data_IF_057422906486
#
_entry.id   IF_057422906486
#
_cell.length_a   1.000
_cell.length_b   1.000
_cell.length_c   1.000
_cell.angle_alpha   90.00
_cell.angle_beta   90.00
_cell.angle_gamma   90.00
#
_symmetry.space_group_name_H-M   'P 1'
#
loop_
_entity.id
_entity.type
_entity.pdbx_description
1 polymer ?
#
# COMPACT_ATOMS: atom_id res chain seq x y z
N UNK A 1 69.50 49.93 5.49
CA UNK A 1 69.58 48.41 6.32
C UNK A 1 67.66 48.35 6.10
N UNK A 2 67.35 47.70 5.32
CA UNK A 2 66.27 47.06 5.62
C UNK A 2 66.28 45.62 5.80
N UNK A 3 64.58 45.35 6.84
CA UNK A 3 64.78 43.72 7.18
C UNK A 3 63.57 43.64 6.26
N UNK A 4 64.05 42.64 5.19
CA UNK A 4 62.35 42.00 4.31
C UNK A 4 62.22 40.51 5.28
N UNK A 5 61.00 41.13 5.98
CA UNK A 5 59.80 39.86 6.66
C UNK A 5 59.05 39.17 5.50
N UNK A 6 59.61 38.05 5.36
CA UNK A 6 58.62 36.73 4.50
C UNK A 6 57.54 36.33 5.01
N UNK A 7 56.14 36.92 4.58
CA UNK A 7 55.10 35.73 5.58
C UNK A 7 55.39 34.67 4.57
N UNK A 8 54.99 33.54 5.04
CA UNK A 8 54.82 32.13 5.00
C UNK A 8 53.41 32.01 5.04
N UNK A 9 52.94 31.71 3.57
CA UNK A 9 51.50 31.87 3.71
C UNK A 9 50.80 29.94 3.45
N UNK A 10 50.41 29.71 4.78
CA UNK A 10 50.36 27.95 4.99
C UNK A 10 48.72 27.67 4.12
N UNK A 11 48.64 27.50 2.96
CA UNK A 11 47.23 26.72 2.76
C UNK A 11 47.19 25.75 2.92
N UNK A 12 46.15 25.75 3.97
CA UNK A 12 45.49 24.22 4.28
C UNK A 12 43.98 23.98 3.15
N UNK A 13 45.01 22.98 2.73
CA UNK A 13 43.62 22.42 1.64
C UNK A 13 43.14 21.75 2.86
N UNK A 14 41.58 22.00 2.53
CA UNK A 14 40.79 21.00 3.41
C UNK A 14 40.08 20.18 2.22
N UNK A 15 40.52 18.82 2.33
CA UNK A 15 39.86 18.06 1.20
C UNK A 15 38.83 17.33 2.33
N UNK A 16 37.53 17.90 1.44
CA UNK A 16 36.19 17.45 2.07
C UNK A 16 36.35 16.19 0.87
N UNK A 17 36.48 14.80 1.66
CA UNK A 17 36.26 13.98 1.26
C UNK A 17 34.88 14.03 0.99
N UNK A 18 33.92 13.98 -0.15
CA UNK A 18 32.63 13.54 -0.49
C UNK A 18 32.12 12.02 -0.19
N UNK A 19 32.21 11.80 1.12
CA UNK A 19 31.87 10.46 1.57
C UNK A 19 30.44 10.00 0.87
N UNK A 20 30.82 9.11 -0.74
CA UNK A 20 29.67 8.70 -1.37
C UNK A 20 28.99 7.54 -0.23
N UNK A 21 28.04 8.15 0.65
CA UNK A 21 27.26 7.15 1.36
C UNK A 21 26.89 5.97 0.31
N UNK A 22 27.81 4.75 0.27
CA UNK A 22 26.77 3.96 -0.35
C UNK A 22 25.76 3.13 0.42
N UNK A 23 24.75 3.83 -0.21
CA UNK A 23 23.17 2.75 0.20
C UNK A 23 23.92 1.06 -0.06
N UNK A 24 24.02 0.53 1.51
CA UNK A 24 24.23 -0.77 1.42
C UNK A 24 22.64 -1.38 0.55
N UNK A 25 23.30 -1.71 -0.44
CA UNK A 25 22.34 -2.76 -1.15
C UNK A 25 22.19 -3.70 -0.36
N UNK A 26 20.73 -3.60 0.36
CA UNK A 26 19.96 -4.38 1.37
C UNK A 26 19.04 -5.89 0.30
N UNK A 27 20.20 -6.81 0.05
CA UNK A 27 19.71 -7.98 -0.41
C UNK A 27 18.61 -8.29 0.12
N UNK A 28 17.07 -8.79 -0.67
CA UNK A 28 16.17 -9.08 -0.04
C UNK A 28 16.25 -10.28 0.20
N UNK A 29 17.51 -11.31 0.27
CA UNK A 29 17.79 -12.75 0.75
C UNK A 29 17.86 -12.47 2.48
N UNK A 30 18.39 -11.42 2.54
CA UNK A 30 19.14 -11.27 4.47
C UNK A 30 17.89 -10.84 5.04
N UNK A 31 17.17 -10.42 4.71
CA UNK A 31 15.89 -9.95 5.01
C UNK A 31 14.98 -11.15 6.08
N UNK A 32 15.38 -12.88 5.54
CA UNK A 32 14.87 -13.97 5.95
C UNK A 32 15.92 -14.45 6.53
N UNK A 33 15.45 -14.95 7.95
CA UNK A 33 16.61 -15.31 9.37
C UNK A 33 17.04 -16.75 8.09
N UNK A 34 18.55 -16.81 7.78
CA UNK A 34 19.19 -17.98 7.75
C UNK A 34 19.39 -19.30 8.36
N UNK A 35 19.28 -19.37 9.58
CA UNK A 35 18.93 -20.48 10.64
C UNK A 35 17.77 -20.83 11.25
N UNK A 36 17.05 -19.92 12.11
CA UNK A 36 15.94 -20.02 12.43
C UNK A 36 15.07 -18.34 12.72
N UNK A 37 13.30 -18.78 12.11
CA UNK A 37 12.57 -17.66 12.40
C UNK A 37 12.41 -17.41 13.90
N UNK A 38 12.51 -18.53 14.42
CA UNK A 38 12.11 -18.56 16.16
C UNK A 38 12.54 -19.69 16.80
N UNK A 39 12.56 -20.12 17.92
CA UNK A 39 12.64 -21.28 18.91
C UNK A 39 12.16 -22.02 17.98
N UNK A 40 12.46 -23.52 17.88
CA UNK A 40 12.20 -24.79 17.49
C UNK A 40 12.15 -24.78 15.83
N UNK A 41 11.74 -23.15 15.27
CA UNK A 41 11.33 -23.12 13.59
C UNK A 41 12.91 -22.82 13.34
N UNK A 42 13.56 -24.36 12.85
CA UNK A 42 15.06 -24.14 11.68
C UNK A 42 14.57 -23.93 10.48
N UNK A 43 15.34 -22.88 9.83
CA UNK A 43 15.05 -22.81 8.01
C UNK A 43 16.09 -24.50 7.34
N UNK A 44 14.65 -24.44 6.22
CA UNK A 44 15.18 -25.89 5.13
C UNK A 44 15.69 -25.22 3.94
N UNK A 45 17.24 -25.38 4.23
CA UNK A 45 17.83 -25.06 2.98
C UNK A 45 17.91 -23.49 2.60
N UNK A 46 18.23 -23.27 1.90
CA UNK A 46 18.44 -21.75 1.37
C UNK A 46 17.38 -21.18 0.92
N UNK A 47 17.37 -19.76 0.95
CA UNK A 47 16.02 -18.60 0.36
C UNK A 47 16.33 -19.22 -0.94
N UNK A 48 15.40 -18.63 -1.99
CA UNK A 48 14.88 -18.64 -2.43
C UNK A 48 14.31 -17.82 -3.62
N UNK A 49 14.89 -17.33 -4.67
CA UNK A 49 14.13 -15.65 -5.04
C UNK A 49 13.01 -16.38 -6.40
N UNK A 50 12.47 -15.40 -6.70
CA UNK A 50 11.37 -15.23 -7.58
C UNK A 50 11.31 -13.74 -8.08
N UNK A 51 11.82 -13.61 -9.27
CA UNK A 51 11.11 -12.06 -10.74
C UNK A 51 10.06 -12.68 -11.40
N UNK A 52 9.88 -11.12 -12.00
CA UNK A 52 8.41 -11.25 -12.73
C UNK A 52 7.82 -12.73 -13.42
N UNK A 53 9.61 -13.49 -14.23
CA UNK A 53 8.64 -14.44 -15.12
C UNK A 53 9.18 -15.18 -14.56
N UNK A 54 9.21 -15.90 -12.99
CA UNK A 54 9.32 -16.57 -12.68
C UNK A 54 8.35 -16.95 -10.83
N UNK A 55 7.69 -15.96 -10.83
CA UNK A 55 7.05 -15.84 -9.93
C UNK A 55 5.64 -16.75 -9.99
N UNK A 56 4.76 -17.09 -11.13
CA UNK A 56 3.85 -17.81 -10.98
C UNK A 56 4.28 -19.03 -10.62
N UNK A 57 5.70 -19.23 -10.76
CA UNK A 57 6.03 -20.99 -10.27
C UNK A 57 6.23 -20.81 -8.64
N UNK A 58 5.65 -20.33 -7.90
CA UNK A 58 5.87 -19.99 -6.38
C UNK A 58 4.20 -20.01 -6.02
N UNK A 59 3.49 -18.83 -6.64
CA UNK A 59 2.22 -18.19 -6.17
C UNK A 59 1.24 -18.66 -7.34
N UNK A 60 1.46 -19.40 -8.56
CA UNK A 60 0.55 -19.82 -9.51
C UNK A 60 -0.85 -18.61 -9.99
N UNK A 61 -1.44 -18.28 -10.00
CA UNK A 61 -2.23 -17.15 -10.65
C UNK A 61 -2.54 -16.14 -9.66
N UNK A 62 -2.35 -16.20 -8.77
CA UNK A 62 -2.27 -15.07 -7.77
C UNK A 62 -1.20 -14.38 -8.19
N UNK A 63 -0.09 -14.23 -9.05
CA UNK A 63 1.41 -13.75 -9.81
C UNK A 63 0.37 -11.98 -10.69
N UNK A 64 -0.81 -12.28 -11.16
CA UNK A 64 -0.96 -10.99 -11.47
C UNK A 64 -1.49 -9.96 -10.77
N UNK A 65 -2.16 -10.19 -9.41
CA UNK A 65 -2.51 -9.40 -8.50
C UNK A 65 -0.96 -8.76 -7.64
N UNK A 66 0.20 -9.25 -8.12
CA UNK A 66 1.19 -8.29 -7.53
C UNK A 66 1.40 -7.06 -8.40
N UNK A 67 1.19 -7.68 -9.79
CA UNK A 67 2.39 -6.72 -10.79
C UNK A 67 1.77 -5.29 -10.90
N UNK A 68 0.57 -5.04 -10.86
CA UNK A 68 0.53 -3.83 -11.02
C UNK A 68 0.90 -2.91 -9.94
N UNK A 69 1.26 -3.48 -8.77
CA UNK A 69 1.46 -2.86 -7.78
C UNK A 69 2.97 -2.88 -7.88
N UNK A 70 3.51 -2.91 -8.74
CA UNK A 70 5.03 -2.88 -8.95
C UNK A 70 5.88 -3.94 -8.77
N UNK A 71 5.29 -4.99 -8.33
CA UNK A 71 6.06 -6.42 -7.83
C UNK A 71 7.88 -6.56 -8.47
N UNK A 72 8.54 -6.06 -7.32
CA UNK A 72 10.19 -6.53 -8.43
C UNK A 72 10.81 -7.68 -8.33
N UNK A 73 10.48 -8.65 -7.21
CA UNK A 73 11.12 -9.60 -6.44
C UNK A 73 10.93 -10.11 -5.47
N UNK A 74 10.48 -11.47 -5.15
CA UNK A 74 10.14 -12.57 -3.75
C UNK A 74 11.70 -13.12 -3.24
N UNK A 75 11.49 -12.93 -2.34
CA UNK A 75 12.58 -13.95 -1.70
C UNK A 75 11.56 -14.97 -0.41
N UNK A 76 11.79 -15.96 -0.25
CA UNK A 76 11.53 -17.29 0.25
C UNK A 76 11.97 -18.04 0.73
N UNK A 77 11.97 -18.33 2.55
CA UNK A 77 12.08 -19.51 3.14
C UNK A 77 11.04 -20.61 3.50
N UNK A 78 11.78 -21.84 3.75
CA UNK A 78 11.02 -22.62 4.55
C UNK A 78 11.30 -22.91 6.00
N UNK A 79 10.65 -23.15 6.73
CA UNK A 79 11.24 -22.90 8.38
C UNK A 79 10.04 -24.37 9.36
N UNK A 80 11.07 -25.39 8.98
CA UNK A 80 10.35 -26.45 10.21
C UNK A 80 10.29 -26.58 11.76
N UNK A 81 9.12 -26.97 12.24
CA UNK A 81 9.60 -27.23 13.64
C UNK A 81 10.09 -28.16 13.71
N UNK A 82 11.29 -28.56 14.90
CA UNK A 82 12.41 -29.34 14.98
C UNK A 82 11.52 -30.19 16.00
N UNK A 83 10.12 -29.89 16.72
CA UNK A 83 9.99 -30.80 18.30
C UNK A 83 8.20 -31.80 16.61
N UNK A 84 7.79 -31.21 15.38
CA UNK A 84 6.53 -31.81 14.78
C UNK A 84 7.40 -31.53 13.33
N UNK A 85 8.17 -32.17 12.66
CA UNK A 85 8.76 -31.87 10.90
C UNK A 85 7.82 -31.84 10.30
N UNK A 86 6.23 -32.49 10.39
CA UNK A 86 5.27 -32.00 9.53
C UNK A 86 4.75 -30.72 9.11
N UNK A 87 5.02 -29.84 10.55
CA UNK A 87 4.90 -28.60 10.32
C UNK A 87 5.64 -27.44 9.62
N UNK A 88 5.35 -26.79 9.12
CA UNK A 88 6.13 -25.95 8.42
C UNK A 88 5.37 -24.68 8.64
N UNK A 89 6.58 -23.48 8.43
CA UNK A 89 5.92 -21.98 8.01
C UNK A 89 6.91 -21.60 6.69
N UNK A 90 5.88 -21.17 5.96
CA UNK A 90 6.67 -20.85 4.56
C UNK A 90 6.65 -19.39 5.15
N UNK A 91 7.70 -18.29 4.92
CA UNK A 91 7.89 -17.21 5.10
C UNK A 91 8.40 -16.78 3.35
N UNK A 92 7.09 -15.50 2.81
CA UNK A 92 7.56 -14.63 1.60
C UNK A 92 7.81 -13.19 2.12
N UNK A 93 8.84 -12.51 1.82
CA UNK A 93 9.07 -11.17 1.63
C UNK A 93 8.89 -10.71 0.10
N UNK A 94 8.04 -9.54 -0.45
CA UNK A 94 7.76 -9.38 -1.73
C UNK A 94 8.72 -7.88 -1.36
N UNK A 95 9.45 -7.43 -2.59
CA UNK A 95 9.44 -6.21 -2.67
C UNK A 95 8.77 -5.52 -3.69
N UNK A 96 7.96 -4.56 -3.73
CA UNK A 96 7.01 -3.61 -4.31
C UNK A 96 7.64 -2.64 -4.86
N UNK A 97 6.45 -1.67 -6.03
CA UNK A 97 7.41 -0.85 -6.12
C UNK A 97 7.12 0.70 -5.30
N UNK A 98 6.91 0.73 -4.05
CA UNK A 98 6.62 1.74 -3.38
C UNK A 98 6.16 1.08 -1.72
N UNK A 99 6.25 2.16 -1.00
CA UNK A 99 5.47 1.82 0.68
C UNK A 99 3.86 1.83 0.09
N UNK A 100 3.26 2.42 -0.59
CA UNK A 100 1.77 2.56 -0.98
C UNK A 100 1.54 1.19 -2.04
N UNK A 101 2.44 0.70 -2.47
CA UNK A 101 2.34 -0.24 -3.08
C UNK A 101 2.31 -1.38 -2.37
N UNK A 102 3.33 -1.78 -1.36
CA UNK A 102 3.42 -2.82 -0.67
C UNK A 102 1.95 -3.00 0.41
N UNK A 103 1.50 -1.51 0.90
CA UNK A 103 0.21 -1.20 1.77
C UNK A 103 -0.96 -1.50 0.82
N UNK A 104 -0.78 -1.52 -0.37
CA UNK A 104 -1.96 -1.79 -1.34
C UNK A 104 -2.32 -3.18 -1.57
N UNK A 105 -1.26 -4.02 -2.25
CA UNK A 105 -0.96 -5.72 -2.09
C UNK A 105 -1.41 -6.03 -0.46
N UNK A 106 -0.97 -5.55 0.91
CA UNK A 106 -1.33 -6.34 2.18
C UNK A 106 -2.81 -5.78 2.35
N UNK A 107 -3.65 -4.73 1.62
CA UNK A 107 -4.82 -3.86 2.00
C UNK A 107 -5.93 -5.25 1.28
N UNK A 108 -5.42 -5.42 -0.06
CA UNK A 108 -6.51 -6.66 -0.44
C UNK A 108 -6.70 -8.26 -0.07
N UNK A 109 -5.42 -8.44 1.16
CA UNK A 109 -6.01 -9.73 2.49
C UNK A 109 -6.42 -9.25 3.35
N UNK A 110 -5.79 -8.34 3.68
CA UNK A 110 -6.58 -7.51 4.89
C UNK A 110 -8.41 -7.56 5.25
N UNK A 111 -9.10 -8.06 5.75
CA UNK A 111 -10.51 -8.50 6.25
C UNK A 111 -10.90 -7.49 6.78
N UNK A 112 -11.54 -6.50 7.19
CA UNK A 112 -11.78 -5.58 8.22
C UNK A 112 -12.21 -6.60 10.04
N UNK A 113 -12.62 -7.61 9.74
CA UNK A 113 -12.49 -8.36 10.76
C UNK A 113 -11.31 -8.92 11.16
N UNK A 114 -10.26 -8.50 10.90
CA UNK A 114 -9.03 -9.25 10.80
C UNK A 114 -8.20 -9.11 12.33
N UNK A 115 -7.36 -10.32 12.98
CA UNK A 115 -7.08 -9.46 13.96
C UNK A 115 -5.85 -8.72 13.92
N UNK A 116 -5.53 -7.84 14.43
CA UNK A 116 -4.93 -6.51 14.00
C UNK A 116 -3.87 -7.48 15.21
N UNK A 117 -1.89 -6.78 14.87
CA UNK A 117 -0.50 -7.01 15.23
C UNK A 117 0.09 -6.20 15.34
N UNK A 118 0.83 -5.90 16.71
CA UNK A 118 1.88 -4.84 16.04
C UNK A 118 2.65 -5.14 15.42
N UNK A 119 3.24 -5.67 14.27
CA UNK A 119 4.59 -5.66 13.20
C UNK A 119 4.32 -5.07 12.23
N UNK A 120 5.96 -4.50 11.80
CA UNK A 120 5.51 -3.53 10.48
C UNK A 120 5.19 -2.44 11.17
N UNK A 121 4.79 -1.69 9.61
CA UNK A 121 3.58 -0.33 9.80
C UNK A 121 2.37 -0.67 10.27
N UNK A 122 1.70 -1.98 9.63
CA UNK A 122 0.38 -2.55 10.09
C UNK A 122 0.40 -4.21 9.32
N UNK A 123 -0.24 -5.11 10.59
CA UNK A 123 -0.02 -6.16 10.47
C UNK A 123 -1.55 -7.01 10.70
N UNK A 124 -1.75 -8.36 10.40
CA UNK A 124 -2.77 -8.94 10.81
C UNK A 124 -2.61 -10.66 11.52
N UNK A 125 -2.96 -11.10 11.59
CA UNK A 125 -3.17 -12.91 12.17
C UNK A 125 -4.46 -13.58 12.04
N UNK A 126 -4.04 -14.75 11.31
CA UNK A 126 -5.94 -15.65 11.33
C UNK A 126 -4.65 -17.01 11.80
N UNK A 127 -5.58 -17.88 11.94
CA UNK A 127 -5.12 -19.51 12.15
C UNK A 127 -3.96 -20.02 11.62
N UNK A 128 -4.04 -19.94 10.40
CA UNK A 128 -3.31 -20.47 9.07
C UNK A 128 -2.40 -19.27 8.78
N UNK A 129 -2.61 -17.89 8.69
CA UNK A 129 -1.11 -16.80 8.51
C UNK A 129 -1.30 -15.92 8.96
N UNK A 130 0.01 -14.97 9.04
CA UNK A 130 0.07 -13.68 9.10
C UNK A 130 1.04 -12.39 8.27
N UNK A 131 0.48 -11.81 8.07
CA UNK A 131 0.87 -10.84 6.65
C UNK A 131 1.05 -9.46 7.76
N UNK A 132 2.01 -8.70 7.17
CA UNK A 132 2.32 -7.93 7.20
C UNK A 132 3.06 -6.35 6.14
N UNK A 133 2.98 -5.18 6.75
CA UNK A 133 3.94 -4.79 5.43
C UNK A 133 4.79 -3.81 6.19
N UNK A 134 5.83 -3.20 5.87
CA UNK A 134 7.07 -2.16 6.38
C UNK A 134 7.91 -1.77 5.27
N UNK A 135 7.81 -0.28 4.79
CA UNK A 135 8.54 0.07 4.08
C UNK A 135 7.89 -0.30 2.54
N UNK A 136 8.78 -0.98 2.04
CA UNK A 136 8.21 -1.21 0.47
C UNK A 136 8.07 -2.81 0.17
N UNK A 137 8.15 -3.56 1.39
CA UNK A 137 8.07 -4.70 1.45
C UNK A 137 6.80 -5.57 2.07
N UNK A 138 6.24 -6.29 1.42
CA UNK A 138 5.19 -7.03 1.99
C UNK A 138 5.72 -8.41 2.10
N UNK A 139 4.88 -8.59 3.37
CA UNK A 139 5.30 -9.96 4.00
C UNK A 139 4.30 -10.82 4.03
N UNK A 140 4.24 -12.23 4.36
CA UNK A 140 3.53 -13.16 4.34
C UNK A 140 4.31 -14.67 4.74
N UNK A 141 3.73 -14.76 6.19
CA UNK A 141 3.83 -16.30 6.32
C UNK A 141 2.54 -17.02 6.26
N UNK A 142 3.08 -18.83 6.45
CA UNK A 142 1.51 -19.44 5.75
C UNK A 142 2.09 -20.47 6.97
N UNK A 143 1.15 -21.04 7.73
CA UNK A 143 1.66 -22.53 8.00
C UNK A 143 1.39 -23.68 6.76
N UNK A 144 2.33 -24.74 6.91
CA UNK A 144 1.88 -25.98 6.16
C UNK A 144 2.04 -27.56 6.87
N UNK A 145 1.05 -28.15 6.65
CA UNK A 145 1.18 -29.67 7.15
C UNK A 145 0.56 -29.49 8.73
N UNK A 146 -0.20 -28.04 9.00
CA UNK A 146 -1.23 -28.20 9.91
C UNK A 146 -2.31 -27.49 9.64
N UNK A 147 -3.41 -27.02 9.81
CA UNK A 147 -4.52 -25.98 9.80
C UNK A 147 -4.22 -24.71 10.73
N UNK A 148 -3.57 -24.99 11.53
CA UNK A 148 -3.39 -23.64 12.63
C UNK A 148 -1.79 -23.69 13.37
N UNK A 149 -2.00 -22.08 13.63
CA UNK A 149 -0.30 -22.35 14.18
C UNK A 149 -0.78 -21.31 15.38
N UNK A 150 -0.04 -21.46 16.39
CA UNK A 150 0.19 -20.48 17.97
C UNK A 150 0.55 -18.88 16.91
N UNK A 151 -0.61 -17.92 17.91
CA UNK A 151 -0.24 -17.01 17.12
C UNK A 151 1.52 -16.08 17.31
N UNK A 152 1.74 -16.60 18.33
CA UNK A 152 2.87 -16.31 19.19
C UNK A 152 4.31 -16.50 18.56
N UNK A 153 3.86 -18.54 17.68
CA UNK A 153 5.10 -18.34 16.97
C UNK A 153 5.03 -17.65 15.62
N UNK A 154 3.82 -17.20 14.98
CA UNK A 154 4.05 -16.62 13.66
C UNK A 154 4.40 -14.88 14.32
N UNK A 155 3.83 -14.41 15.34
CA UNK A 155 4.25 -13.17 15.44
C UNK A 155 5.71 -13.07 15.67
N UNK A 156 6.54 -13.81 16.66
CA UNK A 156 7.69 -13.96 16.92
C UNK A 156 8.47 -14.14 15.51
N UNK A 157 8.11 -15.10 14.09
CA UNK A 157 8.79 -14.99 13.53
C UNK A 157 8.82 -13.72 12.76
N UNK A 158 7.87 -13.14 12.57
CA UNK A 158 7.57 -12.01 11.82
C UNK A 158 8.55 -11.14 12.52
N UNK A 159 8.11 -10.80 13.99
CA UNK A 159 9.36 -9.76 14.33
C UNK A 159 10.69 -9.64 14.05
N UNK A 160 11.12 -11.05 13.85
CA UNK A 160 12.51 -11.50 13.72
C UNK A 160 13.34 -11.04 11.97
N UNK A 161 11.94 -10.73 11.04
CA UNK A 161 12.06 -10.91 9.75
C UNK A 161 12.09 -9.18 9.76
N UNK A 162 11.04 -8.35 10.39
CA UNK A 162 10.86 -7.35 10.12
C UNK A 162 12.10 -6.66 10.93
N UNK A 163 12.77 -6.86 12.08
CA UNK A 163 13.83 -6.48 12.49
C UNK A 163 15.02 -6.36 11.16
N UNK A 164 14.91 -7.40 10.56
CA UNK A 164 16.25 -7.30 9.55
C UNK A 164 15.42 -6.55 7.94
N UNK A 165 13.92 -5.74 7.88
CA UNK A 165 13.84 -4.77 7.17
C UNK A 165 14.33 -3.31 7.28
N UNK A 166 14.55 -2.83 6.56
CA UNK A 166 14.76 -1.34 6.55
C UNK A 166 13.68 -0.62 7.67
N UNK A 167 14.28 0.32 8.45
CA UNK A 167 13.43 0.79 9.36
C UNK A 167 12.29 1.60 9.53
N UNK A 168 11.73 1.32 8.12
CA UNK A 168 10.71 2.59 8.37
C UNK A 168 9.24 1.75 8.65
N UNK A 169 8.69 1.84 9.84
CA UNK A 169 7.54 1.45 9.79
C UNK A 169 6.30 1.98 9.94
N UNK A 170 6.46 3.23 8.46
CA UNK A 170 5.31 4.14 8.61
C UNK A 170 4.32 4.25 7.80
N UNK A 171 2.99 4.46 7.49
CA UNK A 171 2.02 4.46 7.09
C UNK A 171 1.99 5.42 5.66
N UNK A 172 1.43 4.68 4.68
CA UNK A 172 1.43 5.39 3.81
C UNK A 172 0.83 6.87 3.98
N UNK A 173 1.08 8.29 3.42
CA UNK A 173 0.62 9.72 4.08
C UNK A 173 -0.58 9.74 3.28
N UNK A 174 -1.29 9.02 2.55
CA UNK A 174 -2.40 9.38 1.17
C UNK A 174 -3.37 8.63 2.44
N UNK A 175 -3.48 7.42 3.20
CA UNK A 175 -4.36 6.89 4.18
C UNK A 175 -4.48 8.42 5.11
N UNK A 176 -4.10 10.12 5.05
CA UNK A 176 -4.53 11.02 6.19
C UNK A 176 -5.72 11.52 5.09
N UNK A 177 -5.69 11.13 4.00
CA UNK A 177 -7.41 11.73 3.01
C UNK A 177 -8.36 10.69 3.72
N UNK A 178 -8.62 9.66 4.45
CA UNK A 178 -9.44 9.37 4.87
C UNK A 178 -9.54 9.57 6.58
N UNK A 179 -9.12 10.83 6.89
CA UNK A 179 -9.20 10.51 8.39
C UNK A 179 -10.51 11.72 8.47
N UNK A 180 -11.87 11.60 7.96
CA UNK A 180 -13.08 12.03 7.97
C UNK A 180 -13.80 11.23 9.12
N UNK A 181 -15.13 11.38 9.55
CA UNK A 181 -15.85 10.76 10.66
C UNK A 181 -16.71 9.65 9.79
N UNK A 182 -16.89 8.78 10.38
CA UNK A 182 -17.52 7.24 10.30
C UNK A 182 -17.04 6.58 9.10
N UNK A 183 -15.69 6.93 8.81
CA UNK A 183 -14.65 5.90 7.97
C UNK A 183 -14.59 4.32 9.15
N UNK A 184 -15.02 3.20 8.50
CA UNK A 184 -14.55 2.09 8.97
C UNK A 184 -13.74 1.62 8.80
N UNK A 185 -13.31 1.25 10.27
CA UNK A 185 -11.21 0.65 10.67
C UNK A 185 -11.52 -0.05 9.60
N UNK A 186 -9.86 -0.16 9.06
CA UNK A 186 -8.91 -1.26 8.10
C UNK A 186 -10.21 -1.53 7.20
N UNK A 187 -10.55 -0.73 6.37
CA UNK A 187 -11.26 -0.50 5.11
C UNK A 187 -10.78 0.01 4.10
N UNK A 188 -9.53 0.88 4.49
CA UNK A 188 -9.24 1.62 3.55
C UNK A 188 -8.07 1.01 2.33
N UNK A 189 -8.25 0.54 1.18
CA UNK A 189 -7.38 0.25 0.02
C UNK A 189 -7.05 0.89 -0.32
N UNK A 190 -5.37 0.63 -1.17
CA UNK A 190 -5.11 1.17 -2.62
C UNK A 190 -5.42 -0.01 -3.62
N UNK A 191 -5.99 0.71 -4.71
CA UNK A 191 -6.04 -0.17 -5.62
C UNK A 191 -4.67 0.41 -7.23
N UNK A 192 -3.68 -0.32 -7.33
CA UNK A 192 -3.30 0.35 -8.52
C UNK A 192 -3.23 0.07 -9.88
N UNK A 193 -4.41 -0.36 -10.35
CA UNK A 193 -5.03 -0.75 -11.48
C UNK A 193 -6.44 -0.45 -11.72
N UNK A 194 -7.30 0.38 -12.35
CA UNK A 194 -8.52 0.12 -12.47
C UNK A 194 -9.38 0.27 -11.67
N UNK A 195 -9.31 1.47 -10.50
CA UNK A 195 -10.29 1.58 -9.60
C UNK A 195 -11.87 2.10 -9.86
N UNK A 196 -12.63 0.71 -9.32
CA UNK A 196 -13.79 0.48 -9.39
C UNK A 196 -14.07 0.13 -10.61
N UNK A 197 -13.31 -0.68 -11.39
CA UNK A 197 -13.59 -1.94 -12.37
C UNK A 197 -13.14 -0.53 -13.40
N UNK A 198 -13.34 0.80 -13.88
CA UNK A 198 -12.64 1.69 -14.72
C UNK A 198 -11.22 1.79 -15.41
N UNK A 199 -11.36 1.49 -16.58
CA UNK A 199 -10.24 1.42 -17.10
C UNK A 199 -9.55 3.15 -16.72
N UNK A 200 -10.51 4.22 -17.00
CA UNK A 200 -10.22 5.72 -16.70
C UNK A 200 -10.02 5.98 -15.34
N UNK A 201 -9.71 5.30 -14.29
CA UNK A 201 -9.62 5.31 -13.43
C UNK A 201 -8.42 4.51 -13.05
N UNK A 202 -7.46 4.68 -13.16
CA UNK A 202 -6.03 4.23 -13.73
C UNK A 202 -5.81 3.62 -12.32
N UNK A 203 -5.41 4.42 -11.08
CA UNK A 203 -5.01 4.25 -9.75
C UNK A 203 -6.06 4.64 -8.87
N UNK A 204 -6.27 4.17 -7.32
CA UNK A 204 -6.70 5.03 -6.23
C UNK A 204 -7.09 4.78 -5.30
N UNK A 205 -7.51 5.48 -4.29
CA UNK A 205 -7.88 4.66 -3.04
C UNK A 205 -9.34 4.88 -2.54
N UNK A 206 -9.67 3.88 -1.64
CA UNK A 206 -11.20 3.84 -1.36
C UNK A 206 -11.35 3.25 0.03
N UNK A 207 -12.48 3.64 1.06
CA UNK A 207 -12.65 3.00 1.94
C UNK A 207 -14.03 3.33 2.08
N UNK A 208 -14.54 1.75 2.95
CA UNK A 208 -16.24 2.29 3.30
C UNK A 208 -16.30 3.42 4.21
N UNK A 209 -17.65 3.99 4.22
CA UNK A 209 -18.20 4.99 5.07
C UNK A 209 -19.24 4.95 5.89
N UNK A 210 -19.18 4.97 7.07
CA UNK A 210 -20.89 5.05 7.68
C UNK A 210 -21.35 6.70 7.61
N UNK A 211 -21.90 6.98 6.76
CA UNK A 211 -23.37 8.01 6.71
C UNK A 211 -24.84 7.49 6.57
N UNK A 212 -25.11 8.87 7.64
CA UNK A 212 -26.73 8.45 7.96
C UNK A 212 -26.86 7.15 8.28
N UNK A 213 -25.92 6.10 9.00
CA UNK A 213 -27.06 4.57 9.60
C UNK A 213 -25.95 3.30 8.12
N UNK A 214 -25.76 4.21 6.81
CA UNK A 214 -25.17 3.92 5.88
C UNK A 214 -24.40 3.10 5.35
N UNK A 215 -23.72 2.00 5.08
CA UNK A 215 -22.70 2.31 4.43
C UNK A 215 -22.47 2.05 3.11
N UNK A 216 -21.89 3.40 2.76
CA UNK A 216 -21.13 3.95 1.45
C UNK A 216 -19.52 3.46 1.36
N UNK A 217 -19.21 4.27 -0.12
CA UNK A 217 -17.85 4.06 -0.38
C UNK A 217 -17.40 5.35 -0.59
N UNK A 218 -16.17 5.97 -0.30
CA UNK A 218 -15.02 7.22 -0.62
C UNK A 218 -14.12 6.41 -1.80
N UNK A 219 -13.86 7.10 -2.33
CA UNK A 219 -12.58 6.85 -3.06
C UNK A 219 -11.74 8.49 -4.04
N UNK A 220 -10.65 8.25 -3.91
CA UNK A 220 -9.96 9.44 -4.11
C UNK A 220 -8.76 8.94 -5.67
N UNK A 221 -8.86 9.61 -6.64
CA UNK A 221 -8.25 9.19 -7.67
C UNK A 221 -6.90 10.39 -8.10
N UNK A 222 -5.66 10.00 -7.53
CA UNK A 222 -4.40 10.74 -7.47
C UNK A 222 -4.32 11.25 -9.22
N UNK A 223 -4.12 12.11 -9.79
CA UNK A 223 -3.66 12.31 -11.06
C UNK A 223 -2.30 13.42 -11.35
N UNK A 224 -1.15 13.02 -12.19
CA UNK A 224 -0.62 13.61 -12.14
C UNK A 224 -0.43 15.08 -12.01
N UNK A 225 -1.41 15.71 -12.73
CA UNK A 225 -1.67 17.46 -13.21
C UNK A 225 -3.28 17.84 -13.14
N UNK A 226 -3.72 18.69 -13.07
CA UNK A 226 -5.14 19.23 -13.16
C UNK A 226 -5.65 18.62 -14.60
N UNK A 227 -4.95 18.83 -15.57
CA UNK A 227 -5.16 18.71 -16.80
C UNK A 227 -5.82 17.03 -16.98
N UNK A 228 -4.84 16.17 -16.57
CA UNK A 228 -5.26 14.72 -15.90
C UNK A 228 -6.46 14.39 -15.74
N UNK A 229 -7.04 14.95 -14.37
CA UNK A 229 -8.11 15.30 -13.33
C UNK A 229 -9.38 15.24 -14.35
N UNK A 230 -9.27 16.76 -15.41
CA UNK A 230 -9.72 16.44 -16.17
C UNK A 230 -10.38 15.99 -17.04
N UNK A 231 -9.29 15.03 -17.68
CA UNK A 231 -9.55 14.19 -19.23
C UNK A 231 -10.45 13.04 -18.18
N UNK A 232 -9.99 12.57 -17.14
CA UNK A 232 -10.51 11.75 -16.18
C UNK A 232 -11.50 11.84 -15.47
N UNK A 233 -12.24 13.29 -15.61
CA UNK A 233 -13.40 13.32 -14.91
C UNK A 233 -14.62 13.29 -16.52
N UNK A 234 -14.09 14.09 -17.63
CA UNK A 234 -14.61 13.98 -18.45
C UNK A 234 -14.64 13.08 -19.29
N UNK A 235 -13.70 11.40 -19.01
CA UNK A 235 -13.99 9.96 -19.21
C UNK A 235 -15.78 9.48 -18.64
N UNK A 236 -15.43 9.37 -16.96
CA UNK A 236 -16.90 9.24 -16.12
C UNK A 236 -17.37 10.40 -16.57
N UNK A 237 -17.57 11.33 -16.75
CA UNK A 237 -18.59 12.23 -16.84
C UNK A 237 -19.52 11.43 -18.32
N UNK A 238 -18.37 11.48 -19.48
CA UNK A 238 -19.08 10.48 -21.17
C UNK A 238 -19.96 9.29 -20.49
N UNK A 239 -18.74 8.54 -19.55
CA UNK A 239 -19.56 7.35 -19.49
C UNK A 239 -21.41 7.25 -18.57
N UNK A 240 -21.13 8.52 -18.12
CA UNK A 240 -22.66 8.36 -16.96
C UNK A 240 -23.23 8.81 -17.50
N UNK A 241 -23.23 9.82 -18.79
CA UNK A 241 -24.06 10.41 -20.07
C UNK A 241 -24.72 9.74 -20.91
N UNK A 242 -24.35 8.42 -21.31
CA UNK A 242 -24.40 7.10 -21.56
C UNK A 242 -25.50 6.05 -21.19
N UNK A 243 -24.25 5.54 -19.92
CA UNK A 243 -24.62 4.27 -19.17
C UNK A 243 -25.40 4.63 -17.89
N UNK A 244 -25.06 5.90 -17.38
CA UNK A 244 -26.22 6.26 -15.87
C UNK A 244 -27.61 7.12 -16.34
N UNK A 245 -27.79 7.49 -14.93
CA UNK A 245 -29.51 8.30 -15.13
C UNK A 245 -29.23 9.59 -14.68
N UNK A 246 -29.54 10.51 -14.61
CA UNK A 246 -30.10 11.91 -13.59
C UNK A 246 -28.90 12.80 -13.91
N UNK A 247 -27.69 12.76 -14.62
CA UNK A 247 -26.61 13.29 -14.80
C UNK A 247 -27.00 14.48 -14.81
N UNK A 248 -26.02 15.13 -13.63
CA UNK A 248 -26.02 16.81 -13.57
C UNK A 248 -24.83 17.03 -12.85
N UNK A 249 -24.26 18.27 -13.96
CA UNK A 249 -22.90 18.79 -13.16
C UNK A 249 -22.97 20.07 -13.18
N UNK A 250 -22.39 20.59 -11.91
CA UNK A 250 -22.12 22.41 -11.68
C UNK A 250 -20.92 22.22 -11.55
N UNK A 251 -20.36 23.52 -12.06
CA UNK A 251 -18.63 23.98 -12.67
C UNK A 251 -19.07 25.59 -11.77
N UNK A 252 -17.93 25.45 -11.27
CA UNK A 252 -17.40 26.54 -10.36
C UNK A 252 -15.60 26.80 -10.75
N UNK A 253 -15.20 28.14 -10.45
CA UNK A 253 -14.10 28.52 -11.09
C UNK A 253 -12.98 27.06 -10.54
N UNK A 254 -13.04 26.80 -9.40
CA UNK A 254 -11.76 25.63 -8.62
C UNK A 254 -12.45 24.53 -8.93
N UNK A 255 -13.42 24.06 -9.47
CA UNK A 255 -14.12 22.49 -9.25
C UNK A 255 -15.43 22.45 -9.81
N UNK A 256 -15.28 21.15 -10.60
CA UNK A 256 -16.22 20.49 -11.38
C UNK A 256 -17.08 19.39 -10.52
N UNK A 257 -18.63 19.22 -10.49
CA UNK A 257 -19.16 18.29 -9.35
C UNK A 257 -20.23 17.88 -10.26
N UNK A 258 -20.21 16.44 -10.06
CA UNK A 258 -20.68 15.37 -10.89
C UNK A 258 -21.78 14.82 -10.06
N UNK A 259 -23.49 15.04 -10.04
CA UNK A 259 -23.94 13.38 -9.17
C UNK A 259 -25.08 12.87 -10.41
N UNK A 260 -24.82 11.93 -10.46
CA UNK A 260 -25.79 10.47 -11.08
C UNK A 260 -26.23 9.54 -10.21
N UNK A 261 -27.09 8.86 -10.88
CA UNK A 261 -27.03 6.84 -10.37
C UNK A 261 -26.52 6.20 -11.74
N UNK A 262 -24.92 5.66 -11.37
CA UNK A 262 -24.17 4.72 -12.10
C UNK A 262 -25.03 3.39 -11.84
N UNK A 263 -24.87 2.98 -13.09
CA UNK A 263 -25.46 1.68 -13.05
C UNK A 263 -24.87 0.08 -12.49
N UNK A 264 -23.38 0.83 -12.06
CA UNK A 264 -22.94 -0.58 -10.92
C UNK A 264 -23.21 -0.12 -9.55
N UNK A 265 -22.48 1.25 -9.63
CA UNK A 265 -22.82 1.48 -8.08
C UNK A 265 -24.14 2.27 -7.49
N UNK A 266 -24.80 3.10 -7.79
CA UNK A 266 -26.17 3.57 -8.00
C UNK A 266 -25.86 4.84 -7.60
N UNK A 267 -26.33 5.54 -6.73
CA UNK A 267 -26.27 7.04 -6.59
C UNK A 267 -24.73 7.22 -6.23
N UNK A 268 -24.11 8.27 -7.05
CA UNK A 268 -22.53 8.74 -7.03
C UNK A 268 -22.70 10.31 -6.82
N UNK A 269 -22.01 10.35 -5.98
CA UNK A 269 -21.06 11.91 -5.85
C UNK A 269 -20.12 12.14 -6.27
N UNK A 270 -19.42 13.06 -7.54
CA UNK A 270 -18.21 13.02 -7.99
C UNK A 270 -17.46 14.03 -7.80
N UNK A 271 -16.51 14.77 -7.40
CA UNK A 271 -15.82 16.10 -7.87
C UNK A 271 -14.24 16.08 -8.28
N UNK A 272 -14.09 17.00 -9.26
CA UNK A 272 -13.06 17.30 -9.91
C UNK A 272 -12.28 18.49 -9.08
N UNK A 273 -11.31 18.26 -8.37
CA UNK A 273 -10.49 19.54 -7.94
C UNK A 273 -8.82 19.43 -7.74
N UNK A 274 -8.62 20.32 -8.11
CA UNK A 274 -6.74 20.13 -8.12
C UNK A 274 -6.61 19.26 -9.55
N UNK A 275 -5.54 18.21 -8.87
CA UNK A 275 -5.05 17.31 -9.50
C UNK A 275 -6.02 15.89 -9.31
N UNK A 276 -7.07 16.18 -8.62
CA UNK A 276 -7.73 14.78 -7.67
C UNK A 276 -9.60 14.88 -7.93
N UNK A 277 -9.39 13.53 -8.32
CA UNK A 277 -11.17 13.11 -8.47
C UNK A 277 -11.42 12.78 -6.71
N UNK A 278 -12.33 13.09 -6.44
CA UNK A 278 -13.22 12.83 -5.34
C UNK A 278 -14.30 12.12 -5.39
N UNK A 279 -14.52 10.85 -5.05
CA UNK A 279 -15.97 10.89 -5.11
C UNK A 279 -16.66 9.90 -3.96
N UNK A 280 -18.12 9.34 -4.32
CA UNK A 280 -18.67 9.25 -2.64
C UNK A 280 -19.33 7.82 -3.67
N UNK A 281 -19.90 6.77 -3.47
CA UNK A 281 -20.59 5.66 -4.60
C UNK A 281 -21.46 4.89 -3.06
N UNK A 282 -22.75 4.33 -3.72
CA UNK A 282 -23.37 3.73 -2.84
C UNK A 282 -24.48 4.72 -2.46
N UNK A 283 -24.89 5.91 -2.77
CA UNK A 283 -25.67 6.43 -2.05
C UNK A 283 -26.97 6.80 -2.23
N UNK A 284 -27.66 6.76 -1.54
CA UNK A 284 -29.14 6.74 -1.94
C UNK A 284 -29.84 8.07 -2.58
N UNK A 285 -29.07 9.17 -1.75
CA UNK A 285 -29.48 10.54 -2.62
C UNK A 285 -28.03 11.29 -2.98
N UNK A 286 -27.87 11.58 -4.24
CA UNK A 286 -26.31 12.12 -4.18
C UNK A 286 -25.96 13.10 -3.83
N UNK A 287 -26.51 13.63 -3.43
CA UNK A 287 -26.50 14.96 -2.51
C UNK A 287 -26.03 15.18 -1.12
N UNK A 288 -27.15 13.89 -0.50
CA UNK A 288 -25.63 13.73 1.31
C UNK A 288 -24.73 13.44 1.22
N UNK A 289 -23.77 13.31 0.26
CA UNK A 289 -22.71 13.19 0.13
C UNK A 289 -21.19 14.49 0.21
N UNK A 290 -22.46 15.51 -0.19
CA UNK A 290 -21.13 16.72 -0.21
C UNK A 290 -20.74 17.05 0.64
N UNK A 291 -21.21 17.21 1.84
CA UNK A 291 -20.35 17.43 3.50
C UNK A 291 -19.20 16.48 3.85
N UNK A 292 -19.59 15.46 3.56
CA UNK A 292 -18.53 14.67 3.35
C UNK A 292 -17.16 14.57 2.48
N UNK A 293 -17.44 14.99 1.05
CA UNK A 293 -16.57 15.28 -0.03
C UNK A 293 -15.72 16.48 0.38
N UNK A 294 -16.59 17.45 0.86
CA UNK A 294 -15.62 18.91 1.17
C UNK A 294 -15.12 18.56 2.45
N UNK A 295 -15.06 17.72 3.40
CA UNK A 295 -14.11 17.55 4.62
C UNK A 295 -13.06 16.69 4.01
N UNK A 296 -13.16 15.51 2.76
CA UNK A 296 -12.31 14.79 2.09
C UNK A 296 -11.15 15.75 1.53
N UNK A 297 -11.41 16.88 1.07
CA UNK A 297 -11.08 17.82 -0.09
C UNK A 297 -10.06 18.70 1.05
N UNK A 298 -10.77 19.33 1.89
CA UNK A 298 -9.93 19.86 2.91
C UNK A 298 -8.43 19.11 3.63
N UNK A 299 -8.48 17.88 3.56
CA UNK A 299 -7.11 17.01 3.64
C UNK A 299 -6.62 17.13 2.58
N UNK A 300 -7.06 17.21 1.45
CA UNK A 300 -6.21 17.78 0.21
C UNK A 300 -5.41 18.85 -0.19
N UNK A 301 -5.73 19.91 0.44
CA UNK A 301 -5.03 20.59 0.71
C UNK A 301 -3.75 21.22 1.57
#
# INVERSE_FOLDING_TARGET
MSRHAAIFLMIICLLCGSGEIFAADFSIENMLPSEKCTENWVAMGKVTLYTKDTLFDHINGEAELYFPYGFEVLATATYMNRSNPEEWVVADVYRMGSLLNAFGIYSNYRRSDAVSIAVGAEGFVSPSQLMFYQDRYFVRLQVTGTTSLKQDIFRACAQTISQNLPFNASRPRELSFFRIPGVVSNSERYIAQSLLGYAFFQRGMIADVILEGKRIQVFIVPEESRDNSLKTFDNYFSYLKVEGQGVNVIKTPNRISLKAIDPLYGGVFVEQYGRYIIGAIRLKEPDTAKGLIQQVRRLLD
#
